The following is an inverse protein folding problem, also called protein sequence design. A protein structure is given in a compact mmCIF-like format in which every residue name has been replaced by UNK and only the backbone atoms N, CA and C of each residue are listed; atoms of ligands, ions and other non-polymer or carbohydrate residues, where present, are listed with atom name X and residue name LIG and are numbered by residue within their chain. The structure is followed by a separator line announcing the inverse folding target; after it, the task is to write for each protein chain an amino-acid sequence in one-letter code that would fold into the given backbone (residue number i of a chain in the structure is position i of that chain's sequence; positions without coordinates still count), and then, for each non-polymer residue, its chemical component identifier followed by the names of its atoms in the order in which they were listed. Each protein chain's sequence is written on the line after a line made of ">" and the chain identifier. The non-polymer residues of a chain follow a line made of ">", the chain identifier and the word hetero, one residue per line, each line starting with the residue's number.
data_IF_341444879222
#
_entry.id   IF_341444879222
#
_cell.length_a   1.000
_cell.length_b   1.000
_cell.length_c   1.000
_cell.angle_alpha   90.00
_cell.angle_beta   90.00
_cell.angle_gamma   90.00
#
_symmetry.space_group_name_H-M   'P 1'
#
loop_
_entity.id
_entity.type
_entity.pdbx_description
1 polymer ?
#
# COMPACT_ATOMS: atom_id res chain seq x y z
N UNK A 1 14.73 31.25 3.78
CA UNK A 1 13.87 32.20 2.95
C UNK A 1 12.76 32.26 4.10
N UNK A 2 12.27 33.66 4.61
CA UNK A 2 10.95 33.93 5.77
C UNK A 2 9.78 33.20 5.27
N UNK A 3 9.08 32.02 5.78
CA UNK A 3 7.71 31.62 5.64
C UNK A 3 7.07 32.50 5.60
N UNK A 4 6.09 32.30 4.50
CA UNK A 4 4.83 32.69 4.21
C UNK A 4 3.92 32.35 5.31
N UNK A 5 2.89 33.39 5.40
CA UNK A 5 1.55 32.86 6.56
C UNK A 5 0.60 32.05 5.85
N UNK A 6 0.71 31.41 4.65
CA UNK A 6 0.16 29.97 4.30
C UNK A 6 0.77 29.07 4.06
N UNK A 7 1.94 28.89 3.74
CA UNK A 7 3.23 28.57 4.42
C UNK A 7 3.33 27.48 6.19
N UNK A 8 3.40 28.68 7.04
CA UNK A 8 3.11 28.38 8.37
C UNK A 8 1.71 27.81 8.59
N UNK A 9 0.38 28.27 8.39
CA UNK A 9 -0.58 27.78 8.24
C UNK A 9 -0.60 26.51 7.87
N UNK A 10 0.36 26.01 6.78
CA UNK A 10 -0.37 24.71 6.18
C UNK A 10 0.78 23.68 6.89
N UNK A 11 2.06 24.24 7.57
CA UNK A 11 3.14 23.42 7.94
C UNK A 11 2.35 22.92 9.61
N UNK A 12 1.79 23.87 10.33
CA UNK A 12 0.71 23.69 11.52
C UNK A 12 -0.10 22.48 11.16
N UNK A 13 -1.00 22.73 10.15
CA UNK A 13 -2.32 22.03 9.59
C UNK A 13 -1.47 20.56 9.77
N UNK A 14 -0.21 20.85 8.78
CA UNK A 14 0.50 19.20 8.30
C UNK A 14 1.26 18.57 9.72
N UNK A 15 1.83 19.25 10.51
CA UNK A 15 1.75 18.69 11.76
C UNK A 15 0.61 18.03 12.77
N UNK A 16 0.12 18.68 12.63
CA UNK A 16 -1.61 18.07 13.63
C UNK A 16 -2.17 17.14 12.35
N UNK A 17 -1.99 16.95 10.95
CA UNK A 17 -2.27 15.51 10.42
C UNK A 17 -1.27 14.55 10.60
N UNK A 18 0.01 14.65 11.26
CA UNK A 18 1.17 13.81 11.54
C UNK A 18 0.70 13.32 12.84
N UNK A 19 0.47 13.87 13.58
CA UNK A 19 0.03 14.10 14.93
C UNK A 19 -1.10 13.17 14.98
N UNK A 20 -2.20 13.49 14.54
CA UNK A 20 -3.46 12.67 14.10
C UNK A 20 -3.26 11.31 13.47
N UNK A 21 -2.61 11.04 12.66
CA UNK A 21 -2.08 9.82 12.38
C UNK A 21 -1.75 8.69 13.63
N UNK A 22 -0.80 9.32 14.31
CA UNK A 22 -0.42 8.31 15.90
C UNK A 22 -1.66 8.18 16.98
N UNK A 23 -2.29 9.25 16.44
CA UNK A 23 -3.97 8.71 17.45
C UNK A 23 -4.94 8.50 16.60
N UNK A 24 -5.11 8.01 15.50
CA UNK A 24 -6.41 6.99 15.18
C UNK A 24 -6.48 5.82 15.96
N UNK A 25 -5.25 5.33 16.47
CA UNK A 25 -5.92 3.69 17.06
C UNK A 25 -6.34 4.43 18.74
N UNK A 26 -6.29 5.88 19.56
CA UNK A 26 -6.85 6.27 20.28
C UNK A 26 -8.49 6.28 19.62
N UNK A 27 -8.72 7.24 19.01
CA UNK A 27 -9.70 7.67 18.44
C UNK A 27 -10.65 6.23 18.15
N UNK A 28 -10.47 5.12 17.57
CA UNK A 28 -10.93 3.50 17.70
C UNK A 28 -11.83 3.37 18.89
N UNK A 29 -10.50 3.37 19.82
CA UNK A 29 -10.79 3.08 21.18
C UNK A 29 -12.03 3.64 22.31
N UNK A 30 -12.10 5.28 22.05
CA UNK A 30 -12.85 5.77 22.60
C UNK A 30 -13.92 5.43 21.47
N UNK A 31 -14.55 5.19 20.13
CA UNK A 31 -15.46 5.14 19.49
C UNK A 31 -16.07 3.96 20.09
N UNK A 32 -15.62 3.00 20.96
CA UNK A 32 -16.30 1.93 21.68
C UNK A 32 -17.28 2.04 22.87
N UNK A 33 -16.95 3.14 23.32
CA UNK A 33 -16.94 4.26 24.93
C UNK A 33 -18.88 4.49 24.00
N UNK A 34 -19.06 4.87 22.87
CA UNK A 34 -20.45 5.37 22.83
C UNK A 34 -21.13 4.38 22.34
N UNK A 35 -22.90 4.60 21.78
CA UNK A 35 -23.39 3.59 21.69
C UNK A 35 -23.31 2.98 20.23
N UNK A 36 -23.51 1.92 19.73
CA UNK A 36 -23.96 1.30 18.55
C UNK A 36 -24.45 2.16 17.44
N UNK A 37 -24.18 3.10 16.35
CA UNK A 37 -24.71 3.89 15.82
C UNK A 37 -25.06 4.95 16.26
N UNK A 38 -24.16 5.64 17.25
CA UNK A 38 -24.20 6.74 17.46
C UNK A 38 -23.55 8.09 16.39
N UNK A 39 -23.97 8.96 16.21
CA UNK A 39 -23.30 10.02 15.78
C UNK A 39 -21.71 10.30 16.24
N UNK A 40 -21.28 10.27 17.60
CA UNK A 40 -20.40 10.29 18.26
C UNK A 40 -19.37 9.06 18.26
N UNK A 41 -20.22 7.87 18.31
CA UNK A 41 -19.49 6.86 17.55
C UNK A 41 -18.54 7.15 16.16
N UNK A 42 -19.55 7.11 15.16
CA UNK A 42 -19.45 7.06 13.94
C UNK A 42 -18.29 8.34 13.47
N UNK A 43 -18.28 9.08 14.19
CA UNK A 43 -16.92 10.64 13.68
C UNK A 43 -16.07 9.67 14.70
N UNK A 44 -15.95 9.16 15.51
CA UNK A 44 -14.64 8.70 16.14
C UNK A 44 -13.92 7.53 15.29
N UNK A 45 -14.94 6.37 14.51
CA UNK A 45 -14.79 5.65 13.52
C UNK A 45 -13.97 6.44 12.60
N UNK A 46 -14.99 7.39 12.12
CA UNK A 46 -14.57 8.31 11.10
C UNK A 46 -13.02 8.45 10.72
N UNK A 47 -12.67 9.52 12.09
CA UNK A 47 -11.15 10.10 12.65
C UNK A 47 -10.49 8.55 12.97
N UNK A 48 -10.72 7.40 13.23
CA UNK A 48 -9.88 6.69 13.25
C UNK A 48 -9.61 5.67 11.71
N UNK A 49 -9.82 6.50 10.73
CA UNK A 49 -9.47 5.59 9.59
C UNK A 49 -8.43 6.74 9.19
N UNK A 50 -7.30 5.74 9.03
CA UNK A 50 -5.56 6.12 8.66
C UNK A 50 -5.94 7.06 7.43
N UNK A 51 -6.43 6.85 6.11
CA UNK A 51 -7.06 7.32 5.00
C UNK A 51 -8.00 8.57 4.90
N UNK A 52 -8.41 8.76 6.31
CA UNK A 52 -9.06 9.89 6.15
C UNK A 52 -8.11 11.20 6.28
N UNK A 53 -7.09 10.85 7.10
CA UNK A 53 -6.71 12.03 7.89
C UNK A 53 -5.67 13.17 7.54
N UNK A 54 -5.23 13.17 6.63
CA UNK A 54 -4.78 14.07 5.37
C UNK A 54 -5.50 14.83 4.33
N UNK A 55 -6.82 14.20 4.24
CA UNK A 55 -8.17 14.55 3.60
C UNK A 55 -8.74 15.58 4.19
N UNK A 56 -8.65 15.22 5.45
CA UNK A 56 -9.21 15.91 6.54
C UNK A 56 -8.71 17.40 7.05
N UNK A 57 -7.74 17.21 6.82
CA UNK A 57 -6.68 18.31 7.57
C UNK A 57 -6.31 19.45 6.18
N UNK A 58 -6.22 18.14 4.66
CA UNK A 58 -6.64 19.80 3.72
C UNK A 58 -7.73 20.57 3.39
N UNK A 59 -8.98 19.61 3.97
CA UNK A 59 -10.40 20.56 4.23
C UNK A 59 -10.05 21.73 4.91
N UNK A 60 -9.56 21.49 6.10
CA UNK A 60 -9.21 22.42 7.35
C UNK A 60 -8.40 23.59 6.79
N UNK A 61 -7.25 23.69 5.80
CA UNK A 61 -6.38 23.97 4.92
C UNK A 61 -7.16 25.19 4.15
N UNK A 62 -8.23 23.93 3.24
CA UNK A 62 -8.67 25.01 2.41
C UNK A 62 -9.83 26.21 3.17
N UNK A 63 -10.36 26.10 3.97
CA UNK A 63 -11.15 26.63 5.10
C UNK A 63 -10.43 27.43 5.58
N UNK A 64 -8.89 27.22 5.84
CA UNK A 64 -8.12 28.19 6.34
C UNK A 64 -7.56 29.12 5.25
N UNK A 65 -7.39 29.41 4.70
CA UNK A 65 -7.28 29.97 3.24
C UNK A 65 -8.10 30.93 2.99
N UNK A 66 -9.16 30.06 2.93
CA UNK A 66 -10.23 31.60 3.03
C UNK A 66 -10.40 32.35 4.31
N UNK A 67 -10.06 31.60 5.15
CA UNK A 67 -10.56 32.50 6.39
C UNK A 67 -9.11 33.43 6.23
N UNK A 68 -7.83 33.63 5.41
CA UNK A 68 -6.53 34.40 5.67
C UNK A 68 -6.51 35.10 4.63
N UNK A 69 -7.72 34.76 3.80
CA UNK A 69 -7.73 35.44 1.95
C UNK A 69 -9.01 36.30 1.97
N UNK A 70 -9.73 36.07 3.15
CA UNK A 70 -11.84 36.45 2.70
C UNK A 70 -12.24 35.51 1.25
N UNK A 71 -11.34 35.02 0.56
CA UNK A 71 -12.21 34.62 -0.52
C UNK A 71 -12.18 33.34 -0.73
N UNK A 72 -12.72 32.72 -1.16
CA UNK A 72 -13.23 31.30 -1.38
C UNK A 72 -12.58 31.62 -2.90
N UNK A 73 -12.92 32.03 -3.72
CA UNK A 73 -11.86 31.68 -5.05
C UNK A 73 -10.36 31.57 -5.43
N UNK A 74 -9.62 32.38 -4.26
CA UNK A 74 -7.90 32.19 -3.89
C UNK A 74 -7.70 31.09 -3.06
N UNK A 75 -8.60 30.56 -2.64
CA UNK A 75 -8.64 28.74 -2.37
C UNK A 75 -8.65 27.82 -3.21
N UNK A 76 -9.98 28.25 -4.37
CA UNK A 76 -10.30 27.41 -5.39
C UNK A 76 -8.90 27.61 -6.44
N UNK A 77 -8.72 28.55 -6.30
CA UNK A 77 -7.55 28.84 -7.42
C UNK A 77 -6.03 28.08 -6.71
N UNK A 78 -5.72 28.03 -5.33
CA UNK A 78 -4.85 27.14 -4.69
C UNK A 78 -5.10 25.94 -5.22
N UNK A 79 -5.95 25.22 -4.70
CA UNK A 79 -6.53 23.67 -5.79
C UNK A 79 -6.39 23.25 -6.64
N UNK A 80 -6.79 24.56 -7.72
CA UNK A 80 -6.59 24.38 -9.29
C UNK A 80 -5.16 24.28 -9.85
N UNK A 81 -4.41 24.69 -8.63
CA UNK A 81 -2.92 24.81 -9.29
C UNK A 81 -2.06 23.12 -8.73
N UNK A 82 -3.04 22.57 -8.63
CA UNK A 82 -2.32 20.96 -7.95
C UNK A 82 -2.66 20.37 -8.80
N UNK A 83 -2.22 18.85 -8.55
CA UNK A 83 -2.22 18.06 -9.49
C UNK A 83 -2.44 16.80 -9.06
N UNK A 84 -3.79 16.61 -8.96
CA UNK A 84 -4.69 15.34 -8.45
C UNK A 84 -4.95 13.88 -9.13
N UNK A 85 -3.93 13.90 -10.67
CA UNK A 85 -4.29 12.80 -11.02
C UNK A 85 -3.94 11.46 -10.34
N UNK A 86 -2.66 11.56 -9.82
CA UNK A 86 -2.05 10.29 -9.10
C UNK A 86 -3.38 9.67 -8.19
N UNK A 87 -4.13 10.34 -7.50
CA UNK A 87 -4.88 10.15 -6.52
C UNK A 87 -6.65 9.71 -7.02
N UNK A 88 -6.92 10.30 -8.47
CA UNK A 88 -7.42 9.76 -8.93
C UNK A 88 -7.32 8.52 -9.66
N UNK A 89 -6.04 8.09 -10.26
CA UNK A 89 -5.60 7.02 -11.18
C UNK A 89 -5.64 6.23 -9.28
N UNK A 90 -5.16 6.65 -8.62
CA UNK A 90 -5.12 5.26 -7.59
C UNK A 90 -6.39 4.98 -7.17
N UNK A 91 -7.39 5.74 -6.91
CA UNK A 91 -8.59 4.93 -6.56
C UNK A 91 -9.48 3.84 -7.87
N UNK A 92 -9.28 4.23 -9.14
CA UNK A 92 -9.94 3.56 -10.05
C UNK A 92 -9.32 2.35 -10.42
N UNK A 93 -7.50 2.24 -10.02
CA UNK A 93 -7.09 1.12 -10.39
C UNK A 93 -7.33 0.29 -9.42
N UNK A 94 -7.26 0.75 -8.22
CA UNK A 94 -7.51 -0.15 -6.84
C UNK A 94 -8.99 -1.10 -7.01
N UNK A 95 -10.09 -0.23 -7.37
CA UNK A 95 -11.14 -0.48 -7.57
C UNK A 95 -11.35 -1.95 -8.50
N UNK A 96 -10.76 -1.38 -10.17
CA UNK A 96 -10.43 -2.32 -10.80
C UNK A 96 -9.74 -3.74 -10.27
N UNK A 97 -8.73 -3.26 -9.90
CA UNK A 97 -8.02 -4.23 -9.71
C UNK A 97 -8.04 -5.18 -8.13
N UNK A 98 -8.96 -5.00 -7.94
CA UNK A 98 -9.40 -5.89 -6.22
C UNK A 98 -10.64 -6.30 -6.87
N UNK A 99 -11.09 -6.65 -8.10
CA UNK A 99 -12.45 -7.40 -8.64
C UNK A 99 -11.72 -8.94 -8.79
N UNK A 100 -13.20 -9.40 -8.77
CA UNK A 100 -13.29 -11.05 -8.32
C UNK A 100 -12.18 -11.60 -9.91
N UNK A 101 -12.79 -11.09 -11.25
CA UNK A 101 -12.25 -11.63 -12.30
C UNK A 101 -10.39 -11.97 -11.98
N UNK A 102 -9.93 -10.21 -11.66
CA UNK A 102 -8.65 -10.22 -11.45
C UNK A 102 -7.74 -10.80 -10.74
N UNK A 103 -8.39 -11.07 -9.78
CA UNK A 103 -8.17 -11.57 -8.37
C UNK A 103 -7.77 -12.95 -8.51
N UNK A 104 -8.97 -13.66 -9.12
CA UNK A 104 -8.84 -15.06 -9.59
C UNK A 104 -8.18 -15.37 -10.58
N UNK A 105 -7.22 -14.71 -11.52
CA UNK A 105 -6.60 -15.05 -12.24
C UNK A 105 -5.21 -14.40 -11.93
N UNK A 106 -5.04 -14.20 -10.56
CA UNK A 106 -3.80 -13.85 -10.42
C UNK A 106 -3.69 -15.14 -9.25
N UNK A 107 -5.18 -15.67 -8.49
CA UNK A 107 -4.66 -17.11 -8.36
C UNK A 107 -4.61 -18.47 -8.62
N UNK A 108 -4.85 -18.01 -9.82
CA UNK A 108 -5.23 -19.44 -10.65
C UNK A 108 -2.88 -19.42 -11.74
N UNK A 109 -2.93 -17.94 -11.57
CA UNK A 109 -1.41 -18.02 -11.92
C UNK A 109 -0.39 -18.94 -10.84
N UNK A 110 -0.77 -18.18 -9.44
CA UNK A 110 -0.02 -18.78 -8.45
C UNK A 110 -0.09 -20.16 -8.31
N UNK A 111 -1.03 -20.69 -8.47
CA UNK A 111 -1.33 -22.14 -8.42
C UNK A 111 -0.65 -22.94 -9.23
N UNK A 112 -0.82 -22.66 -10.80
CA UNK A 112 0.18 -22.79 -11.75
C UNK A 112 1.45 -23.59 -11.50
N UNK A 113 2.47 -22.20 -11.12
CA UNK A 113 3.35 -22.11 -10.89
C UNK A 113 3.46 -22.60 -9.95
N UNK A 114 3.15 -23.00 -8.63
CA UNK A 114 3.36 -24.00 -7.75
C UNK A 114 3.24 -25.34 -8.10
N UNK A 115 2.45 -25.48 -9.05
CA UNK A 115 2.78 -27.08 -9.47
C UNK A 115 3.87 -27.43 -10.41
N UNK A 116 5.09 -25.80 -10.68
CA UNK A 116 6.25 -26.47 -11.65
C UNK A 116 7.43 -26.85 -10.35
N UNK A 117 7.28 -26.60 -9.20
CA UNK A 117 7.98 -26.71 -7.96
C UNK A 117 7.67 -28.13 -7.69
N UNK A 118 8.99 -28.81 -7.74
CA UNK A 118 9.02 -30.63 -7.17
C UNK A 118 9.05 -30.49 -5.44
N UNK A 119 8.27 -29.97 -5.19
CA UNK A 119 7.95 -29.49 -3.46
C UNK A 119 6.70 -29.97 -3.36
N UNK A 120 6.12 -30.83 -1.79
CA UNK A 120 5.02 -31.33 -1.02
C UNK A 120 3.74 -29.85 -1.46
N UNK A 121 2.79 -29.97 -2.43
CA UNK A 121 1.88 -28.93 -2.28
C UNK A 121 2.09 -27.98 -1.47
N UNK A 122 1.93 -27.89 -0.30
CA UNK A 122 1.54 -26.87 0.44
C UNK A 122 2.80 -25.81 0.78
N UNK A 123 4.15 -26.52 0.78
CA UNK A 123 5.53 -26.10 0.40
C UNK A 123 5.26 -25.09 -0.80
N UNK A 124 5.59 -26.52 -1.87
CA UNK A 124 5.54 -25.63 -3.24
C UNK A 124 4.41 -24.02 -3.39
N UNK A 125 2.98 -24.57 -2.95
CA UNK A 125 2.07 -23.01 -2.76
C UNK A 125 2.76 -21.84 -2.01
N UNK A 126 3.62 -22.27 -0.61
CA UNK A 126 3.96 -21.52 0.04
C UNK A 126 4.56 -20.08 -0.39
N UNK A 127 5.77 -21.00 -0.66
CA UNK A 127 7.18 -20.44 -1.74
C UNK A 127 6.59 -19.68 -2.92
N UNK A 128 5.93 -20.33 -3.46
CA UNK A 128 5.23 -19.33 -4.96
C UNK A 128 4.53 -18.61 -4.22
N UNK A 129 3.78 -18.70 -3.66
CA UNK A 129 2.85 -17.21 -3.09
C UNK A 129 3.26 -16.16 -2.04
N UNK A 130 4.41 -16.43 -1.75
CA UNK A 130 5.00 -15.33 -1.55
C UNK A 130 6.45 -15.00 -1.51
N UNK A 131 7.05 -15.41 -2.46
CA UNK A 131 7.67 -14.95 -3.53
C UNK A 131 7.40 -14.59 -4.69
N UNK A 132 6.55 -14.90 -5.60
CA UNK A 132 6.01 -14.49 -7.16
C UNK A 132 4.57 -13.62 -6.56
N UNK A 133 3.78 -13.93 -5.64
CA UNK A 133 2.81 -13.36 -5.37
C UNK A 133 2.51 -11.91 -5.03
N UNK A 134 3.60 -11.32 -4.35
CA UNK A 134 4.04 -10.08 -4.26
C UNK A 134 4.41 -9.22 -5.62
N UNK A 135 5.23 -10.28 -5.83
CA UNK A 135 5.44 -9.26 -7.19
C UNK A 135 4.27 -9.14 -8.36
N UNK A 136 3.40 -10.13 -8.07
CA UNK A 136 2.01 -9.92 -8.97
C UNK A 136 1.15 -8.56 -8.82
N UNK A 137 1.88 -7.78 -7.45
CA UNK A 137 1.44 -6.52 -6.91
C UNK A 137 1.36 -5.02 -8.53
N UNK A 138 2.76 -5.60 -8.53
CA UNK A 138 3.51 -4.71 -9.52
C UNK A 138 2.20 -4.84 -11.00
N UNK A 139 1.30 -5.99 -11.43
CA UNK A 139 0.37 -5.64 -12.71
C UNK A 139 -0.67 -5.31 -12.29
N UNK A 140 -1.24 -5.52 -10.89
CA UNK A 140 -2.22 -5.42 -10.36
C UNK A 140 -2.27 -3.78 -9.82
N UNK A 141 -1.61 -4.35 -8.30
CA UNK A 141 -1.79 -2.62 -7.15
C UNK A 141 -1.17 -3.71 -5.59
N UNK A 142 -0.64 -3.42 -4.96
CA UNK A 142 -0.20 -3.83 -3.53
C UNK A 142 -1.45 -3.95 -2.57
N UNK A 143 -2.26 -3.52 -2.72
CA UNK A 143 -3.49 -3.26 -2.04
C UNK A 143 -4.58 -4.83 -2.54
N UNK A 144 -4.44 -4.89 -4.24
CA UNK A 144 -4.91 -6.01 -4.26
C UNK A 144 -4.18 -7.24 -4.16
N UNK A 145 -3.05 -7.81 -4.08
CA UNK A 145 -2.04 -8.29 -3.77
C UNK A 145 -2.29 -8.94 -2.43
N UNK A 146 -2.05 -7.88 -2.01
CA UNK A 146 -2.36 -8.17 0.04
C UNK A 146 -3.51 -8.69 -0.22
N UNK A 147 -4.64 -8.28 -0.53
CA UNK A 147 -6.09 -8.60 -0.13
C UNK A 147 -5.95 -10.51 -0.43
N UNK A 148 -5.59 -10.61 -2.10
CA UNK A 148 -5.73 -11.66 -2.62
C UNK A 148 -4.53 -13.01 -1.61
N UNK A 149 -3.71 -12.63 -1.11
CA UNK A 149 -2.24 -13.34 -0.65
C UNK A 149 -2.94 -13.77 0.70
N UNK A 150 -3.48 -12.77 1.60
CA UNK A 150 -3.99 -12.80 2.98
C UNK A 150 -5.78 -14.01 3.05
N UNK A 151 -6.18 -13.43 1.92
CA UNK A 151 -7.18 -14.52 1.78
C UNK A 151 -6.79 -16.07 1.45
N UNK A 152 -5.53 -16.05 0.68
CA UNK A 152 -5.33 -17.64 0.15
C UNK A 152 -4.67 -17.93 1.50
N UNK A 153 -3.72 -17.41 2.08
CA UNK A 153 -2.84 -17.67 2.95
C UNK A 153 -3.87 -17.71 4.29
N UNK A 154 -4.50 -17.31 4.96
CA UNK A 154 -5.36 -17.75 5.59
C UNK A 154 -6.00 -18.78 5.62
N UNK A 155 -6.88 -19.57 4.91
CA UNK A 155 -7.30 -20.60 4.39
C UNK A 155 -6.49 -21.67 4.65
N UNK A 156 -5.45 -21.70 3.88
CA UNK A 156 -4.03 -22.44 4.00
C UNK A 156 -3.13 -22.76 5.10
N UNK A 157 -3.11 -21.67 5.64
CA UNK A 157 -1.91 -21.77 6.69
C UNK A 157 -2.84 -20.99 8.07
N UNK A 158 -2.88 -20.36 8.04
CA UNK A 158 -3.32 -19.35 9.22
C UNK A 158 -4.67 -19.88 10.30
N UNK A 159 -5.63 -20.58 9.22
CA UNK A 159 -6.57 -21.64 9.95
C UNK A 159 -6.59 -22.88 10.24
N UNK A 160 -5.16 -23.50 9.80
CA UNK A 160 -4.59 -24.79 10.26
C UNK A 160 -3.97 -24.31 12.00
N UNK A 161 -3.28 -25.67 12.38
CA UNK A 161 -2.91 -25.68 13.55
C UNK A 161 -1.44 -25.09 13.52
N UNK A 162 -0.75 -24.49 13.45
CA UNK A 162 0.73 -23.60 13.17
C UNK A 162 0.90 -22.60 14.95
N UNK A 163 1.99 -22.86 14.40
CA UNK A 163 2.53 -21.80 16.04
C UNK A 163 2.84 -20.48 15.92
N UNK A 164 2.44 -19.93 16.78
CA UNK A 164 2.04 -18.15 16.70
C UNK A 164 3.71 -17.26 16.22
N UNK A 165 4.45 -18.68 16.19
CA UNK A 165 6.27 -18.22 15.97
C UNK A 165 6.17 -18.03 14.34
N UNK A 166 5.50 -19.72 14.04
CA UNK A 166 5.24 -19.49 12.26
C UNK A 166 4.41 -17.98 11.89
N UNK A 167 3.07 -18.38 12.71
CA UNK A 167 2.43 -17.26 12.32
C UNK A 167 2.52 -15.83 12.28
N UNK A 168 3.59 -15.33 12.68
CA UNK A 168 4.26 -13.87 12.85
C UNK A 168 5.17 -14.07 11.97
N UNK A 169 6.19 -15.05 11.59
CA UNK A 169 7.25 -14.85 10.53
C UNK A 169 6.35 -14.90 9.21
N UNK A 170 5.26 -15.69 8.96
CA UNK A 170 4.22 -15.67 7.93
C UNK A 170 3.62 -14.56 7.45
N UNK A 171 3.34 -13.58 8.90
CA UNK A 171 2.50 -12.35 8.39
C UNK A 171 3.53 -11.01 8.00
N UNK A 172 4.74 -11.22 8.76
CA UNK A 172 5.70 -10.43 8.40
C UNK A 172 6.33 -10.48 7.27
N UNK A 173 6.85 -12.07 6.87
CA UNK A 173 7.19 -11.79 5.80
C UNK A 173 5.50 -11.44 4.36
N UNK A 174 4.91 -11.94 4.26
CA UNK A 174 3.92 -11.27 3.74
C UNK A 174 3.95 -10.12 3.97
N UNK A 175 3.48 -8.67 4.50
CA UNK A 175 4.09 -7.45 4.68
C UNK A 175 5.21 -7.04 4.06
N UNK A 176 6.20 -7.40 4.51
CA UNK A 176 7.86 -6.86 3.41
C UNK A 176 7.11 -7.52 2.21
N UNK A 177 7.25 -8.77 1.98
CA UNK A 177 7.35 -9.18 0.42
C UNK A 177 6.21 -7.96 -0.16
N UNK A 178 5.18 -8.15 0.24
CA UNK A 178 4.18 -7.16 -0.40
C UNK A 178 4.27 -5.46 -0.95
N UNK A 179 5.21 -4.89 0.26
CA UNK A 179 5.67 -3.63 0.32
C UNK A 179 7.07 -3.75 -0.97
N UNK A 180 7.70 -4.57 -0.91
CA UNK A 180 8.78 -4.60 -1.68
C UNK A 180 8.66 -4.94 -3.02
N UNK A 181 7.47 -5.88 -3.44
CA UNK A 181 6.93 -6.49 -4.68
C UNK A 181 6.06 -5.78 -5.25
N UNK A 182 5.73 -4.50 -4.91
CA UNK A 182 4.86 -3.28 -5.77
C UNK A 182 6.19 -2.96 -6.98
N UNK A 183 7.91 -3.16 -6.44
CA UNK A 183 8.42 -1.78 -7.08
C UNK A 183 9.20 -2.11 -8.79
N UNK A 184 8.31 -3.91 -9.91
CA UNK A 184 8.87 -3.87 -10.68
C UNK A 184 8.06 -2.82 -11.57
N UNK A 185 7.22 -2.05 -11.31
CA UNK A 185 6.56 -0.99 -12.69
C UNK A 185 6.31 -0.20 -11.41
N UNK A 186 6.45 1.21 -12.42
CA UNK A 186 6.05 2.68 -11.90
C UNK A 186 4.83 3.20 -11.24
N UNK A 187 3.51 2.35 -11.39
CA UNK A 187 2.43 2.74 -11.21
C UNK A 187 1.67 1.86 -10.20
N UNK A 188 2.24 0.82 -9.65
CA UNK A 188 1.81 -0.43 -8.73
C UNK A 188 1.51 0.02 -7.28
N UNK A 189 2.76 0.66 -6.78
CA UNK A 189 3.28 1.17 -5.29
C UNK A 189 3.19 2.87 -5.02
N UNK A 190 1.85 2.39 -4.32
CA UNK A 190 2.17 4.14 -3.82
C UNK A 190 2.90 5.07 -3.80
N UNK A 191 3.94 4.40 -3.04
CA UNK A 191 5.32 5.12 -2.64
C UNK A 191 6.26 5.62 -4.30
N UNK A 192 6.07 4.33 -4.71
CA UNK A 192 7.06 4.79 -6.20
C UNK A 192 5.52 5.80 -7.20
N UNK A 193 4.74 5.44 -7.33
CA UNK A 193 3.53 6.41 -8.13
C UNK A 193 3.75 7.59 -7.31
N UNK A 194 4.57 8.35 -6.36
CA UNK A 194 4.45 9.44 -5.81
C UNK A 194 5.16 10.40 -6.34
N UNK A 195 6.19 9.83 -6.87
CA UNK A 195 7.60 10.23 -7.65
C UNK A 195 8.01 10.11 -8.78
N UNK A 196 7.27 8.97 -9.38
CA UNK A 196 7.54 8.16 -10.83
C UNK A 196 7.14 9.33 -11.97
N UNK A 197 6.41 10.44 -11.89
CA UNK A 197 6.31 11.62 -12.86
C UNK A 197 6.98 12.70 -12.36
N UNK A 198 7.52 12.65 -11.17
CA UNK A 198 8.28 14.29 -10.83
C UNK A 198 9.66 13.14 -11.14
N UNK A 199 10.01 12.73 -10.87
CA UNK A 199 11.42 11.84 -11.57
C UNK A 199 11.37 11.22 -12.69
N UNK A 200 10.27 11.08 -13.67
CA UNK A 200 10.46 10.06 -15.01
C UNK A 200 10.97 9.00 -14.88
N UNK A 201 10.56 8.43 -13.62
CA UNK A 201 11.15 7.00 -13.88
C UNK A 201 9.69 6.15 -14.47
N UNK A 202 10.33 5.58 -15.40
CA UNK A 202 9.20 4.36 -16.22
C UNK A 202 9.53 3.28 -15.26
N UNK A 203 8.88 2.09 -16.43
CA UNK A 203 8.75 0.56 -15.91
C UNK A 203 10.09 0.11 -15.88
N UNK A 204 10.84 0.43 -17.16
CA UNK A 204 12.32 0.17 -17.34
C UNK A 204 13.02 0.37 -16.02
N UNK A 205 13.26 1.72 -15.61
CA UNK A 205 13.96 2.43 -14.57
C UNK A 205 13.82 1.57 -13.21
N UNK A 206 12.26 1.18 -12.65
CA UNK A 206 11.71 0.54 -12.03
C UNK A 206 12.39 -0.90 -11.50
N UNK A 207 11.92 -1.58 -13.23
CA UNK A 207 12.98 -3.15 -13.10
C UNK A 207 14.36 -2.71 -13.24
N UNK A 208 15.26 -2.26 -13.67
CA UNK A 208 16.76 -2.36 -13.65
C UNK A 208 17.22 -2.02 -12.21
N UNK A 209 16.54 -1.00 -11.44
CA UNK A 209 16.80 -0.62 -9.99
C UNK A 209 16.31 -1.16 -9.19
N UNK A 210 14.77 -1.42 -9.09
CA UNK A 210 14.62 -1.84 -7.74
C UNK A 210 13.47 -3.52 -8.26
N UNK A 211 13.32 -3.65 -9.31
CA UNK A 211 12.40 -4.93 -9.59
C UNK A 211 13.13 -6.13 -9.34
N UNK A 212 14.62 -6.44 -9.59
CA UNK A 212 15.60 -7.53 -9.46
C UNK A 212 15.80 -7.87 -7.89
N UNK A 213 15.93 -6.13 -7.47
CA UNK A 213 16.42 -6.93 -5.80
C UNK A 213 15.16 -7.08 -5.30
N UNK A 214 13.84 -6.64 -5.28
CA UNK A 214 12.50 -7.31 -4.90
C UNK A 214 12.21 -8.50 -5.19
N UNK A 215 12.56 -8.51 -6.80
CA UNK A 215 12.52 -10.50 -6.53
C UNK A 215 13.08 -11.21 -6.60
N UNK A 216 14.50 -10.84 -5.69
CA UNK A 216 15.43 -11.63 -4.79
C UNK A 216 15.40 -11.87 -3.55
N UNK A 217 14.91 -10.80 -2.87
CA UNK A 217 14.86 -10.25 -1.66
C UNK A 217 13.51 -11.17 -0.87
N UNK A 218 12.42 -10.79 -1.85
CA UNK A 218 10.85 -11.87 -1.86
C UNK A 218 11.35 -12.95 -1.58
N UNK A 219 12.27 -13.28 -3.08
CA UNK A 219 12.52 -15.20 -2.75
C UNK A 219 13.37 -15.24 -1.68
N UNK A 220 14.66 -15.15 -1.35
CA UNK A 220 15.38 -15.20 -0.22
C UNK A 220 14.30 -15.64 1.34
N UNK A 221 14.05 -14.32 1.23
CA UNK A 221 13.15 -14.03 2.60
C UNK A 221 12.27 -15.25 2.77
N UNK A 222 11.32 -15.89 1.68
CA UNK A 222 10.76 -17.06 1.76
C UNK A 222 11.20 -17.84 1.79
N UNK A 223 12.35 -18.15 0.96
CA UNK A 223 13.08 -19.53 0.62
C UNK A 223 13.80 -19.90 2.41
N UNK A 224 14.39 -19.06 2.93
CA UNK A 224 14.94 -18.71 4.46
C UNK A 224 13.68 -19.13 5.78
N UNK A 225 12.38 -18.32 5.50
CA UNK A 225 11.64 -19.25 6.05
C UNK A 225 10.87 -20.07 5.73
N UNK A 226 10.55 -20.65 4.58
CA UNK A 226 10.26 -22.00 4.20
C UNK A 226 10.96 -23.01 5.05
N UNK A 227 11.97 -22.66 5.18
CA UNK A 227 13.23 -23.61 5.39
C UNK A 227 13.22 -24.05 6.96
N UNK A 228 13.05 -22.67 7.79
CA UNK A 228 13.00 -22.73 9.34
C UNK A 228 11.75 -22.87 9.79
N UNK A 229 10.47 -23.12 9.31
CA UNK A 229 9.27 -24.10 9.34
C UNK A 229 9.10 -24.60 8.59
N UNK A 230 10.15 -25.69 7.84
CA UNK A 230 10.17 -26.97 6.83
C UNK A 230 8.69 -27.85 7.69
N UNK A 231 8.99 -28.25 9.23
CA UNK A 231 8.41 -29.20 9.81
C UNK A 231 7.10 -28.62 9.66
N UNK A 232 6.48 -27.69 10.53
CA UNK A 232 5.43 -27.65 10.32
C UNK A 232 5.04 -27.31 8.95
N UNK A 233 5.42 -26.97 8.10
CA UNK A 233 5.36 -27.02 6.69
C UNK A 233 4.66 -28.36 5.97
N UNK A 234 5.32 -29.40 6.18
CA UNK A 234 5.26 -30.79 5.93
C UNK A 234 4.21 -31.16 6.22
N UNK A 235 4.06 -31.14 7.59
CA UNK A 235 2.85 -31.75 8.14
C UNK A 235 1.36 -30.92 7.76
N UNK A 236 1.30 -30.07 6.94
CA UNK A 236 0.12 -29.40 6.98
C UNK A 236 -0.69 -30.20 5.98
N UNK A 237 -1.96 -30.39 5.93
CA UNK A 237 -2.84 -31.06 4.93
C UNK A 237 -3.28 -30.22 4.08
N UNK A 238 -3.56 -30.88 2.17
CA UNK A 238 -3.80 -29.77 1.73
C UNK A 238 -4.99 -29.44 1.45
N UNK A 239 -5.82 -27.67 1.07
CA UNK A 239 -6.70 -27.80 1.26
C UNK A 239 -7.30 -27.64 -0.09
N UNK A 240 -8.51 -27.79 -0.55
CA UNK A 240 -8.89 -27.80 -1.92
C UNK A 240 -9.36 -26.79 -1.93
N UNK A 241 -9.47 -25.47 -3.23
CA UNK A 241 -9.85 -24.58 -3.57
C UNK A 241 -11.37 -24.62 -4.12
N UNK A 242 -12.03 -24.40 -3.03
CA UNK A 242 -13.70 -23.68 -3.98
C UNK A 242 -13.49 -22.58 -4.25
N UNK A 243 -13.40 -23.20 -6.26
CA UNK A 243 -13.49 -22.09 -7.28
C UNK A 243 -14.70 -21.79 -7.83
N UNK A 244 -15.67 -21.22 -7.55
CA UNK A 244 -16.72 -20.83 -8.43
C UNK A 244 -15.88 -20.15 -9.94
N UNK A 245 -16.34 -20.85 -11.21
CA UNK A 245 -16.20 -20.38 -12.40
C UNK A 245 -16.47 -19.11 -12.88
N UNK A 246 -15.51 -18.25 -13.04
CA UNK A 246 -15.45 -17.06 -13.87
C UNK A 246 -15.62 -16.80 -15.44
N UNK A 247 -16.29 -16.79 -16.43
CA UNK A 247 -16.09 -17.25 -18.17
C UNK A 247 -14.69 -16.03 -18.28
N UNK A 248 -13.64 -16.51 -19.05
CA UNK A 248 -12.37 -16.36 -19.55
C UNK A 248 -12.65 -14.37 -20.36
N UNK A 249 -13.41 -14.18 -21.31
CA UNK A 249 -13.96 -12.92 -21.54
C UNK A 249 -14.28 -12.69 -20.76
N UNK A 250 -14.44 -12.47 -19.66
CA UNK A 250 -15.38 -11.46 -18.48
C UNK A 250 -13.37 -11.45 -17.68
N UNK A 251 -12.65 -12.02 -17.78
CA UNK A 251 -11.53 -11.74 -16.91
C UNK A 251 -10.53 -11.26 -17.96
N UNK A 252 -10.66 -11.57 -19.24
CA UNK A 252 -10.20 -10.73 -20.23
C UNK A 252 -10.45 -9.33 -20.50
N UNK A 253 -11.30 -9.03 -20.46
CA UNK A 253 -11.85 -7.37 -20.19
C UNK A 253 -11.90 -6.59 -18.96
N UNK A 254 -11.99 -7.38 -18.05
CA UNK A 254 -11.79 -6.76 -16.74
C UNK A 254 -9.89 -6.15 -16.57
N UNK A 255 -9.25 -7.26 -17.41
CA UNK A 255 -7.74 -6.71 -17.63
C UNK A 255 -7.66 -5.90 -18.66
N UNK A 256 -8.38 -6.10 -19.76
CA UNK A 256 -8.27 -5.00 -20.65
C UNK A 256 -8.80 -3.52 -20.10
N UNK A 257 -9.53 -3.41 -19.29
CA UNK A 257 -9.74 -2.14 -18.85
C UNK A 257 -9.03 -1.48 -17.47
N UNK A 258 -8.28 -2.23 -17.07
CA UNK A 258 -7.36 -2.08 -15.75
C UNK A 258 -5.67 -1.14 -17.19
N UNK A 259 -6.05 -2.25 -18.24
CA UNK A 259 -4.44 -2.11 -19.04
C UNK A 259 -4.92 -0.83 -19.80
N UNK A 260 -6.10 -0.39 -19.73
CA UNK A 260 -6.53 0.99 -20.50
C UNK A 260 -6.66 1.91 -19.70
N UNK A 261 -6.85 1.94 -18.56
CA UNK A 261 -6.23 2.68 -17.49
C UNK A 261 -5.24 3.21 -17.26
N UNK A 262 -4.12 2.17 -17.40
CA UNK A 262 -2.79 2.33 -16.76
C UNK A 262 -1.98 3.13 -18.14
N UNK A 263 -2.14 2.54 -19.39
CA UNK A 263 -1.83 2.78 -20.84
C UNK A 263 -2.16 4.68 -20.51
N UNK A 264 -3.37 5.43 -20.30
CA UNK A 264 -4.39 6.39 -20.20
C UNK A 264 -3.92 7.19 -19.17
N UNK A 265 -3.19 7.10 -17.90
CA UNK A 265 -2.47 7.31 -16.97
C UNK A 265 -2.97 8.56 -16.58
N UNK A 266 -1.82 9.51 -18.33
CA UNK A 266 -1.51 10.81 -18.65
C UNK A 266 -2.69 11.73 -18.93
N UNK A 267 -4.47 11.24 -19.03
CA UNK A 267 -5.31 11.83 -19.38
C UNK A 267 -6.57 11.54 -18.20
N UNK A 268 -6.58 12.50 -16.83
CA UNK A 268 -7.48 12.10 -16.19
C UNK A 268 -8.85 11.91 -16.37
N UNK A 269 -9.21 12.81 -17.43
CA UNK A 269 -10.76 12.95 -17.92
C UNK A 269 -10.92 11.38 -18.88
N UNK A 270 -10.08 11.26 -19.91
CA UNK A 270 -10.26 9.80 -20.64
C UNK A 270 -9.74 8.14 -19.17
N UNK A 271 -9.51 8.45 -18.43
CA UNK A 271 -9.14 7.41 -17.59
C UNK A 271 -10.43 7.31 -16.88
N UNK A 272 -11.11 8.21 -16.27
CA UNK A 272 -12.01 8.22 -15.74
C UNK A 272 -13.57 7.97 -16.48
N UNK A 273 -13.84 8.34 -17.67
CA UNK A 273 -14.30 7.79 -18.87
C UNK A 273 -14.27 6.01 -19.10
N UNK A 274 -13.67 5.97 -19.30
CA UNK A 274 -12.73 4.22 -19.18
C UNK A 274 -13.60 3.64 -17.68
N UNK A 275 -13.57 4.32 -16.63
CA UNK A 275 -13.47 4.12 -15.54
C UNK A 275 -14.94 3.73 -15.29
N UNK A 276 -15.76 4.56 -16.04
CA UNK A 276 -17.47 4.56 -15.78
C UNK A 276 -17.96 3.77 -16.91
N UNK A 277 -17.29 2.98 -18.16
CA UNK A 277 -17.27 2.26 -18.67
C UNK A 277 -17.97 0.79 -18.05
N UNK A 278 -16.30 0.87 -17.06
CA UNK A 278 -15.85 -0.61 -16.14
C UNK A 278 -17.22 -0.55 -15.51
N UNK A 279 -17.58 0.63 -14.41
CA UNK A 279 -19.02 0.31 -13.58
C UNK A 279 -19.83 -0.28 -13.97
N UNK A 280 -20.00 0.19 -15.17
CA UNK A 280 -21.61 -0.36 -16.41
C UNK A 280 -21.33 -1.71 -16.03
N UNK A 281 -20.30 -2.23 -16.92
CA UNK A 281 -19.62 -3.70 -17.16
C UNK A 281 -19.87 -4.48 -15.90
N UNK A 282 -19.13 -3.92 -14.90
CA UNK A 282 -19.33 -4.16 -13.40
C UNK A 282 -20.89 -4.43 -12.87
N UNK A 283 -21.37 -3.67 -13.02
CA UNK A 283 -23.23 -4.21 -12.98
C UNK A 283 -23.95 -4.66 -13.19
N UNK A 284 -23.34 -4.99 -15.39
CA UNK A 284 -24.51 -5.64 -15.92
C UNK A 284 -23.76 -7.21 -15.33
N UNK A 285 -22.58 -7.33 -15.03
CA UNK A 285 -22.20 -8.73 -14.92
C UNK A 285 -22.08 -9.10 -12.76
N UNK A 286 -23.34 -8.42 -12.45
CA UNK A 286 -22.77 -8.48 -11.12
C UNK A 286 -22.52 -9.99 -10.29
N UNK A 287 -23.60 -10.73 -11.25
CA UNK A 287 -23.52 -12.52 -10.40
C UNK A 287 -21.50 -12.84 -10.49
N UNK A 288 -21.18 -12.38 -11.59
CA UNK A 288 -19.41 -12.86 -11.26
C UNK A 288 -18.75 -11.99 -10.27
N UNK A 289 -19.24 -11.06 -9.79
CA UNK A 289 -18.40 -9.89 -8.71
C UNK A 289 -18.66 -10.40 -7.23
N UNK A 290 -17.99 -10.00 -6.41
CA UNK A 290 -18.28 -9.47 -5.22
C UNK A 290 -18.61 -7.58 -5.49
N UNK A 291 -18.95 -7.70 -4.44
CA UNK A 291 -18.65 -5.75 -4.58
C UNK A 291 -17.92 -5.09 -4.21
N UNK A 292 -17.33 -3.81 -5.60
CA UNK A 292 -16.37 -3.33 -5.33
C UNK A 292 -16.46 -2.75 -4.33
N UNK A 293 -14.95 -2.53 -4.09
CA UNK A 293 -13.84 -2.06 -3.12
C UNK A 293 -14.00 -0.25 -3.67
N UNK A 294 -14.95 0.26 -3.67
CA UNK A 294 -15.26 1.62 -3.85
C UNK A 294 -14.92 2.93 -3.09
N UNK A 295 -15.60 2.21 -1.52
CA UNK A 295 -15.50 3.02 -0.41
C UNK A 295 -13.42 2.94 -0.29
N UNK A 296 -12.75 2.36 0.02
CA UNK A 296 -11.44 1.88 0.23
C UNK A 296 -10.39 2.35 -0.91
N UNK A 297 -11.37 2.28 -2.18
CA UNK A 297 -10.84 3.09 -3.18
C UNK A 297 -10.40 5.01 -3.03
N UNK A 298 -11.63 4.95 -2.97
CA UNK A 298 -12.16 6.35 -2.72
C UNK A 298 -11.17 7.09 -1.59
N UNK A 299 -11.27 6.22 -0.11
CA UNK A 299 -10.18 6.84 1.11
C UNK A 299 -8.99 6.96 0.77
N UNK A 300 -8.44 5.77 -0.39
CA UNK A 300 -7.16 5.54 -0.76
C UNK A 300 -6.88 7.38 -1.42
N UNK A 301 -7.48 7.60 -1.92
CA UNK A 301 -7.36 9.00 -3.02
C UNK A 301 -7.61 9.96 -2.50
N UNK A 302 -8.47 9.48 -1.47
CA UNK A 302 -8.57 11.25 -0.57
C UNK A 302 -7.34 11.49 0.28
N UNK A 303 -6.93 10.44 0.61
CA UNK A 303 -5.78 10.64 1.30
C UNK A 303 -4.64 11.22 0.73
N UNK A 304 -4.24 10.83 -0.79
CA UNK A 304 -3.17 10.76 -1.38
C UNK A 304 -3.66 12.75 -1.92
N UNK A 305 -4.99 12.90 -2.58
CA UNK A 305 -5.43 14.33 -2.79
C UNK A 305 -4.99 15.18 -1.12
N UNK A 306 -5.45 14.57 -0.31
CA UNK A 306 -5.18 15.44 1.07
C UNK A 306 -3.24 15.60 0.94
N UNK A 307 -2.55 14.81 0.78
CA UNK A 307 -1.08 15.21 0.59
C UNK A 307 -0.12 16.14 -0.14
N UNK A 308 -1.78 15.51 -1.85
CA UNK A 308 -1.38 17.22 -2.43
C UNK A 308 -1.06 18.07 -1.96
N UNK A 309 -2.85 18.16 -1.31
CA UNK A 309 -3.04 19.43 -0.75
C UNK A 309 -1.90 20.40 0.26
N UNK A 310 -2.03 19.48 1.54
CA UNK A 310 -0.71 20.15 2.74
C UNK A 310 0.23 19.95 2.16
N UNK A 311 1.21 19.10 1.58
CA UNK A 311 2.54 18.84 0.98
C UNK A 311 3.16 19.82 0.17
N UNK A 312 2.53 20.45 -0.55
CA UNK A 312 3.19 21.15 -1.60
C UNK A 312 3.85 22.98 -1.33
N UNK A 313 2.74 23.12 -0.62
CA UNK A 313 3.60 24.08 1.00
C UNK A 313 4.74 23.92 1.90
N UNK A 314 5.50 22.75 1.78
CA UNK A 314 6.28 22.24 2.58
C UNK A 314 7.70 22.22 2.35
N UNK A 315 8.05 22.82 1.03
CA UNK A 315 9.24 22.85 0.48
C UNK A 315 10.08 23.53 0.98
N UNK A 316 9.79 24.66 1.73
CA UNK A 316 10.28 25.67 2.18
C UNK A 316 11.86 24.93 3.33
N UNK A 317 10.93 24.06 4.38
CA UNK A 317 11.77 23.45 5.66
C UNK A 317 12.17 21.90 4.82
N UNK A 318 11.73 21.30 3.84
CA UNK A 318 12.10 20.06 3.94
C UNK A 318 13.10 19.75 2.75
N UNK A 319 13.37 20.93 2.21
CA UNK A 319 14.50 20.89 0.93
C UNK A 319 15.75 21.10 1.87
N UNK A 320 16.21 22.19 2.57
CA UNK A 320 17.64 22.11 3.37
C UNK A 320 17.76 21.01 4.40
N UNK A 321 16.30 20.46 4.77
CA UNK A 321 16.38 18.88 5.71
C UNK A 321 17.17 17.97 5.17
N UNK A 322 16.11 17.13 3.60
CA UNK A 322 16.27 16.52 3.05
C UNK A 322 18.03 16.23 2.19
N UNK A 323 18.29 17.69 1.86
CA UNK A 323 19.83 17.99 1.02
C UNK A 323 21.27 18.04 2.19
N UNK A 324 20.87 17.87 3.25
CA UNK A 324 21.42 18.05 4.44
C UNK A 324 21.89 16.61 4.94
N UNK A 325 21.12 15.55 4.35
CA UNK A 325 21.69 13.60 4.77
C UNK A 325 22.21 13.25 3.60
N UNK A 326 23.28 12.16 4.23
CA UNK A 326 23.91 11.15 3.39
C UNK A 326 22.64 10.09 2.81
N UNK A 327 23.07 9.65 1.57
CA UNK A 327 22.15 8.42 1.51
C UNK A 327 22.27 7.38 2.56
N UNK A 328 22.76 7.30 3.24
CA UNK A 328 22.71 5.91 4.00
C UNK A 328 21.56 6.65 5.20
N UNK A 329 22.03 8.16 5.81
CA UNK A 329 21.12 8.24 6.84
C UNK A 329 19.58 8.60 6.66
N UNK A 330 19.35 8.78 5.06
CA UNK A 330 18.31 9.42 4.43
C UNK A 330 17.36 7.67 4.36
N UNK A 331 17.89 6.45 3.86
CA UNK A 331 18.22 5.32 3.16
C UNK A 331 17.07 4.43 4.77
N UNK A 332 18.06 4.76 5.86
CA UNK A 332 17.87 3.73 7.47
C UNK A 332 16.76 4.83 7.66
N UNK A 333 16.54 5.96 7.98
CA UNK A 333 16.17 7.23 8.16
C UNK A 333 14.33 7.01 7.72
N UNK A 334 14.60 6.90 6.58
CA UNK A 334 13.20 6.29 5.30
C UNK A 334 12.49 5.04 6.15
N UNK A 335 13.85 4.21 6.25
CA UNK A 335 12.83 2.51 6.73
C UNK A 335 12.32 2.68 8.06
N UNK A 336 13.33 3.46 8.97
CA UNK A 336 12.73 3.53 10.45
C UNK A 336 11.52 3.87 10.87
N UNK A 337 11.28 5.53 10.06
CA UNK A 337 10.10 6.26 9.96
C UNK A 337 8.84 5.71 9.38
N UNK A 338 8.94 4.53 8.09
CA UNK A 338 7.90 4.26 7.69
C UNK A 338 7.23 3.19 8.64
N UNK A 339 8.20 2.44 9.50
CA UNK A 339 7.67 1.40 10.82
C UNK A 339 6.62 2.20 11.20
N UNK A 340 6.44 3.54 11.38
CA UNK A 340 5.49 4.86 12.43
C UNK A 340 4.55 5.45 11.29
N UNK A 341 4.91 5.61 9.77
CA UNK A 341 4.19 6.26 8.93
C UNK A 341 4.04 5.85 7.63
N UNK A 342 3.17 6.50 7.17
CA UNK A 342 2.80 5.77 5.83
C UNK A 342 3.59 5.73 4.61
N UNK A 343 4.16 4.72 3.76
CA UNK A 343 5.75 4.72 3.22
C UNK A 343 5.11 6.11 1.72
N UNK A 344 4.40 5.98 0.95
CA UNK A 344 3.70 6.96 0.35
C UNK A 344 3.74 8.60 0.81
N UNK A 345 3.12 8.88 1.90
CA UNK A 345 3.47 10.18 2.79
C UNK A 345 4.81 10.06 2.66
N UNK A 346 5.93 9.69 2.91
CA UNK A 346 7.45 10.26 3.15
C UNK A 346 7.82 10.28 1.69
N UNK A 347 7.81 9.41 0.33
CA UNK A 347 7.77 9.44 -0.95
C UNK A 347 7.34 10.86 -1.53
N UNK A 348 6.21 10.82 -1.08
CA UNK A 348 5.81 12.18 -1.31
C UNK A 348 6.35 13.71 -1.21
N UNK A 349 6.77 13.59 0.38
CA UNK A 349 6.84 14.18 0.83
C UNK A 349 8.63 15.33 0.09
N UNK A 350 9.38 13.86 -0.09
CA UNK A 350 10.60 13.79 -0.65
C UNK A 350 11.01 14.22 -2.34
N UNK A 351 9.40 13.70 -2.82
CA UNK A 351 8.76 14.21 -4.08
C UNK A 351 9.18 15.90 -4.12
N UNK A 352 8.43 16.82 -3.67
CA UNK A 352 8.02 17.97 -3.18
C UNK A 352 9.28 18.73 -3.32
N UNK A 353 10.42 18.46 -2.80
CA UNK A 353 12.06 19.10 -2.70
C UNK A 353 12.55 18.57 -4.31
N UNK A 354 13.08 19.90 -4.91
CA UNK A 354 13.44 20.03 -6.29
C UNK A 354 15.31 19.78 -6.22
N UNK A 355 15.61 19.26 -7.01
CA UNK A 355 17.26 19.50 -7.08
C UNK A 355 17.74 18.32 -6.12
N UNK A 356 17.25 17.07 -5.65
CA UNK A 356 17.53 15.99 -5.11
C UNK A 356 18.52 15.03 -6.01
N UNK A 357 19.73 14.99 -5.47
CA UNK A 357 20.67 13.45 -6.14
C UNK A 357 19.85 12.74 -6.12
N UNK A 358 20.51 11.91 -7.84
CA UNK A 358 19.56 10.30 -7.83
C UNK A 358 20.32 9.47 -6.18
N UNK A 359 21.08 9.59 -6.10
CA UNK A 359 21.41 8.32 -5.02
C UNK A 359 20.27 8.77 -3.56
N UNK A 360 20.04 10.54 -3.56
CA UNK A 360 18.80 10.52 -2.32
C UNK A 360 17.83 9.99 -2.99
N UNK A 361 16.89 10.23 -4.21
CA UNK A 361 16.24 9.71 -4.39
C UNK A 361 15.82 8.30 -4.59
N UNK A 362 16.97 7.73 -4.65
CA UNK A 362 17.01 5.88 -4.84
C UNK A 362 16.96 5.71 -3.10
N UNK A 363 17.50 6.46 -2.12
CA UNK A 363 17.73 6.15 -0.54
C UNK A 363 16.59 6.27 -0.18
N UNK A 364 15.64 7.40 -0.17
CA UNK A 364 14.11 7.49 -0.25
C UNK A 364 13.40 6.74 0.15
N UNK A 365 12.83 6.32 -1.59
CA UNK A 365 11.97 5.36 -2.36
C UNK A 365 12.52 3.80 -1.70
N UNK A 366 13.57 3.14 -1.95
CA UNK A 366 14.39 2.13 -0.97
C UNK A 366 14.22 1.84 0.23
N UNK A 367 14.13 2.88 1.16
CA UNK A 367 14.06 3.10 2.40
C UNK A 367 13.15 2.98 2.95
N UNK A 368 12.08 3.61 2.04
CA UNK A 368 10.13 3.70 2.01
C UNK A 368 9.79 2.54 2.15
N UNK A 369 9.65 1.96 0.74
CA UNK A 369 9.08 0.72 0.63
C UNK A 369 10.12 -0.83 1.32
N UNK A 370 11.39 -0.96 1.91
CA UNK A 370 11.73 -1.87 2.48
C UNK A 370 11.38 -1.55 4.00
N UNK A 371 11.18 -0.61 4.87
CA UNK A 371 10.13 -0.46 5.89
C UNK A 371 8.64 -0.30 6.09
N UNK A 372 8.09 -0.62 4.79
CA UNK A 372 6.46 -0.95 4.53
C UNK A 372 6.07 -2.10 5.23
N UNK A 373 6.80 -2.96 5.31
CA UNK A 373 6.21 -4.06 5.79
C UNK A 373 6.46 -4.54 7.61
N UNK A 374 6.98 -3.21 8.30
CA UNK A 374 7.25 -3.33 10.00
C UNK A 374 6.29 -3.48 10.66
N UNK A 375 5.08 -2.66 10.30
CA UNK A 375 3.80 -2.45 11.05
C UNK A 375 2.55 -2.00 10.23
N UNK A 376 1.26 -2.31 11.03
CA UNK A 376 0.32 -1.74 9.87
C UNK A 376 -0.18 -0.82 9.68
N UNK A 377 0.91 0.03 10.04
CA UNK A 377 0.29 1.79 9.53
C UNK A 377 1.92 2.30 8.29
N UNK A 378 2.21 0.96 8.33
CA UNK A 378 3.90 1.33 7.21
C UNK A 378 3.80 1.37 5.88
N UNK A 379 2.09 1.39 5.57
CA UNK A 379 2.17 0.99 4.37
C UNK A 379 0.82 0.78 3.94
N UNK A 380 -0.56 1.09 3.32
CA UNK A 380 -1.58 0.98 2.83
C UNK A 380 -2.26 -0.04 2.44
N UNK A 381 -1.74 -1.23 2.15
CA UNK A 381 -2.17 -2.43 1.71
C UNK A 381 -2.15 -3.28 3.64
N UNK A 382 -1.20 -3.06 4.24
CA UNK A 382 -1.30 -3.95 5.81
C UNK A 382 -2.67 -3.68 6.46
N UNK A 383 -3.13 -2.87 6.63
CA UNK A 383 -4.41 -2.87 7.38
C UNK A 383 -5.38 -3.93 6.88
N UNK A 384 -5.51 -4.37 5.35
CA UNK A 384 -6.21 -4.74 4.89
C UNK A 384 -5.92 -6.36 4.87
N UNK A 385 -4.60 -6.85 4.76
CA UNK A 385 -3.96 -7.70 4.98
C UNK A 385 -4.31 -8.39 6.68
N UNK A 386 -4.36 -7.98 7.72
CA UNK A 386 -4.26 -7.31 8.91
C UNK A 386 -5.68 -7.62 9.34
N UNK A 387 -7.06 -7.03 8.71
CA UNK A 387 -8.26 -6.94 9.00
C UNK A 387 -8.67 -8.40 8.44
N UNK A 388 -8.06 -8.98 7.64
CA UNK A 388 -8.35 -10.70 7.40
C UNK A 388 -7.93 -11.51 8.13
N UNK A 389 -6.46 -11.37 8.41
CA UNK A 389 -5.75 -12.50 9.08
C UNK A 389 -5.95 -12.76 10.88
N UNK A 390 -6.29 -11.14 10.88
CA UNK A 390 -6.82 -10.84 12.47
C UNK A 390 -7.62 -11.79 13.25
N UNK A 391 -8.97 -12.30 12.27
CA UNK A 391 -9.44 -13.68 12.89
C UNK A 391 -9.14 -14.65 12.20
N UNK A 392 -8.24 -15.01 12.11
CA UNK A 392 -7.79 -16.58 12.04
C UNK A 392 -7.14 -17.17 12.98
N UNK A 393 -7.09 -18.68 13.40
CA UNK A 393 -6.96 -19.46 14.50
C UNK A 393 -5.83 -19.39 14.76
N UNK A 394 -4.86 -19.07 14.27
CA UNK A 394 -3.47 -18.55 14.54
C UNK A 394 -3.30 -17.37 15.70
N UNK A 395 -4.16 -16.50 15.84
CA UNK A 395 -4.19 -15.43 16.41
C UNK A 395 -5.13 -15.49 17.55
N UNK A 396 -6.28 -16.16 17.39
CA UNK A 396 -7.21 -16.33 18.65
C UNK A 396 -8.12 -15.32 18.33
N UNK A 397 -8.58 -15.20 19.60
CA UNK A 397 -9.68 -13.89 20.08
C UNK A 397 -8.60 -12.51 20.40
N UNK A 398 -7.29 -12.69 20.84
CA UNK A 398 -6.58 -11.58 20.99
C UNK A 398 -6.49 -10.63 19.91
N UNK A 399 -6.16 -11.40 18.66
CA UNK A 399 -5.89 -10.90 17.73
C UNK A 399 -4.22 -10.72 17.53
N UNK A 400 -3.79 -9.79 16.42
CA UNK A 400 -2.31 -9.87 15.54
C UNK A 400 -2.03 -8.30 17.01
N UNK A 401 -1.09 -8.76 17.39
CA UNK A 401 -0.09 -8.26 18.30
C UNK A 401 1.18 -7.45 17.56
N UNK A 402 0.69 -5.71 17.67
CA UNK A 402 1.55 -5.18 16.89
C UNK A 402 3.05 -5.70 17.19
N UNK A 403 3.48 -6.13 18.80
CA UNK A 403 5.39 -6.83 18.96
C UNK A 403 5.41 -7.82 17.99
N UNK A 404 4.75 -8.48 18.00
CA UNK A 404 4.52 -9.68 17.28
C UNK A 404 4.46 -9.42 15.82
N UNK A 405 3.77 -8.59 15.10
CA UNK A 405 4.11 -8.40 13.13
C UNK A 405 5.59 -7.81 13.62
N UNK A 406 5.94 -6.66 14.37
CA UNK A 406 7.61 -6.08 14.14
C UNK A 406 8.32 -7.12 13.94
N UNK A 407 8.29 -7.91 14.97
CA UNK A 407 9.68 -9.02 15.00
C UNK A 407 9.46 -10.33 14.70
N UNK A 408 8.16 -10.58 13.51
CA UNK A 408 8.16 -11.43 12.31
C UNK A 408 8.97 -10.16 11.24
N UNK A 409 8.36 -9.60 11.52
CA UNK A 409 8.77 -8.33 10.03
C UNK A 409 10.97 -8.19 10.17
N UNK A 410 11.05 -8.10 11.10
CA UNK A 410 12.54 -7.52 11.15
C UNK A 410 13.51 -8.61 10.43
N UNK A 411 13.39 -10.02 10.20
CA UNK A 411 14.14 -10.82 9.13
C UNK A 411 13.96 -10.46 7.74
N UNK A 412 12.71 -10.60 7.28
CA UNK A 412 12.50 -10.27 6.00
C UNK A 412 13.24 -8.95 5.22
N UNK A 413 13.09 -7.71 6.54
CA UNK A 413 12.79 -6.32 6.48
C UNK A 413 14.90 -6.37 6.31
N UNK A 414 15.24 -7.05 7.13
CA UNK A 414 17.00 -7.28 7.11
C UNK A 414 17.51 -7.54 5.72
N UNK A 415 16.77 -9.21 5.20
CA UNK A 415 16.86 -9.28 3.60
C UNK A 415 16.65 -8.54 2.79
N UNK A 416 15.63 -7.43 2.93
CA UNK A 416 15.19 -6.64 2.34
C UNK A 416 16.67 -5.47 1.65
N UNK A 417 16.96 -4.93 3.21
CA UNK A 417 18.17 -4.12 3.43
C UNK A 417 19.44 -4.47 2.52
N UNK A 418 19.73 -5.93 2.77
CA UNK A 418 20.78 -6.55 2.26
C UNK A 418 20.54 -6.07 0.56
N UNK A 419 19.48 -6.61 -0.14
CA UNK A 419 19.23 -6.34 -1.32
C UNK A 419 18.92 -4.79 -2.12
N UNK A 420 18.26 -4.07 -1.27
CA UNK A 420 18.55 -2.60 -1.76
C UNK A 420 19.49 -1.61 -1.36
N UNK A 421 20.25 -2.02 -0.05
CA UNK A 421 21.14 -1.35 0.01
C UNK A 421 22.71 -1.90 0.50
N UNK A 422 22.63 -2.89 0.70
CA UNK A 422 23.96 -3.69 0.70
C UNK A 422 24.49 -4.36 -0.31
N UNK A 423 23.94 -4.56 -1.43
CA UNK A 423 24.18 -4.83 -3.10
C UNK A 423 24.77 -3.32 -3.74
N UNK A 424 25.83 -2.76 -4.10
CA UNK A 424 26.10 -2.03 -5.21
C UNK A 424 25.50 -1.83 -6.57
#
# INVERSE_FOLDING_TARGET
>A
MTPSTLEILATVLFALAVLHTFLVGRFAKWAHRFPEGSIAENLLHFLAETEVVFGLWAAALFVGIVAVTGSVEQAAHYIDGLNFTEAKFVFVVMVIAATRPVVALAERILNRVSRLLPLPQETAFFVTALSVGPLLGSFVTEPAAMTLLALVLKRRYFDQEITSRFAYALLGLLFVNVSIGGTLTHFAAPPVLMVARKWEWDTWFMLSHFGWRAALAATVSTVCTAWAFRRELAAMEPVEAVARPIPAWLTILHCLFLAAVVGLAHHPDVFLGVFMLFLGLATATREYQDRLKLREGLLVGFFLAGLVTLGSLQEYWLKPLISSLGGSSLYFGATALTAITDNAALTYLGSLVEGISDELKYALVAGAVTGGGLTVIANAPNPAGAGILNRSKAFGEDGISPLGLLLGAVPPTAVAIMFFWGLP
#
